data_IF_412434335295
#
_entry.id   IF_412434335295
#
_cell.length_a   1.000
_cell.length_b   1.000
_cell.length_c   1.000
_cell.angle_alpha   90.00
_cell.angle_beta   90.00
_cell.angle_gamma   90.00
#
_symmetry.space_group_name_H-M   'P 1'
#
loop_
_entity.id
_entity.type
_entity.pdbx_description
1 polymer ?
#
# COMPACT_ATOMS: atom_id res chain seq x y z
N UNK A 1 -12.65 4.56 21.04
CA UNK A 1 -11.02 4.70 21.56
C UNK A 1 -10.79 3.63 20.63
N UNK A 2 -9.50 3.30 20.26
CA UNK A 2 -9.14 2.78 19.06
C UNK A 2 -8.02 1.87 19.92
N UNK A 3 -7.54 0.15 20.46
CA UNK A 3 -6.84 0.12 21.07
C UNK A 3 -5.82 -0.91 19.44
N UNK A 4 -4.59 -0.93 20.66
CA UNK A 4 -3.56 -1.94 19.84
C UNK A 4 -4.57 -3.55 20.23
N UNK A 5 -4.51 -4.52 19.05
CA UNK A 5 -5.47 -5.74 19.19
C UNK A 5 -4.28 -6.52 19.10
N UNK A 6 -3.37 -6.15 18.71
CA UNK A 6 -1.63 -7.56 18.17
C UNK A 6 -0.75 -6.27 18.19
N UNK A 7 0.06 -6.57 18.70
CA UNK A 7 2.37 -6.23 18.80
C UNK A 7 2.53 -7.42 18.82
N UNK A 8 3.40 -6.80 17.96
CA UNK A 8 5.11 -7.90 18.06
C UNK A 8 6.08 -6.59 17.82
N UNK A 9 7.17 -6.26 18.81
CA UNK A 9 8.29 -5.29 19.06
C UNK A 9 7.55 -4.08 18.48
N UNK A 10 7.87 -3.48 17.29
CA UNK A 10 7.92 -2.06 16.49
C UNK A 10 6.70 -2.48 16.11
N UNK A 11 5.93 -3.23 15.97
CA UNK A 11 4.69 -3.54 14.56
C UNK A 11 3.74 -3.88 15.51
N UNK A 12 2.38 -3.31 15.20
CA UNK A 12 0.92 -3.29 15.48
C UNK A 12 0.28 -3.15 14.91
N UNK A 13 -1.03 -3.70 15.27
CA UNK A 13 -2.50 -4.08 14.32
C UNK A 13 -3.30 -3.64 15.45
N UNK A 14 -4.42 -2.41 14.46
CA UNK A 14 -5.48 -1.93 15.41
C UNK A 14 -7.09 -2.72 15.99
N UNK A 15 -7.44 -2.34 16.55
CA UNK A 15 -9.23 -3.29 16.10
C UNK A 15 -9.67 -3.25 15.12
N UNK A 16 -9.37 -2.11 14.46
CA UNK A 16 -9.82 -1.73 12.87
C UNK A 16 -9.35 -2.90 11.71
N UNK A 17 -8.27 -3.09 12.14
CA UNK A 17 -6.95 -4.28 11.57
C UNK A 17 -6.33 -3.12 10.42
N UNK A 18 -5.66 -1.76 10.97
CA UNK A 18 -4.71 -1.02 10.47
C UNK A 18 -3.40 -1.51 11.10
N UNK A 19 -2.43 -1.42 10.73
CA UNK A 19 -1.25 -1.77 10.83
C UNK A 19 -0.22 0.02 10.68
N UNK A 20 0.57 -0.83 11.99
CA UNK A 20 1.20 0.52 12.24
C UNK A 20 2.98 0.16 12.37
N UNK A 21 3.83 0.73 12.16
CA UNK A 21 5.21 0.50 12.01
C UNK A 21 5.35 1.80 13.22
N UNK A 22 6.66 1.53 14.62
CA UNK A 22 7.13 2.03 15.52
C UNK A 22 8.78 2.18 14.73
N UNK A 23 9.11 3.67 14.04
CA UNK A 23 10.27 4.01 13.64
C UNK A 23 11.27 4.83 14.43
N UNK A 24 11.99 4.86 14.22
CA UNK A 24 13.10 5.60 14.74
C UNK A 24 14.24 4.87 15.80
N UNK A 25 14.89 5.29 16.89
CA UNK A 25 15.81 5.33 17.98
C UNK A 25 14.35 5.02 19.29
N UNK A 26 14.38 4.47 20.29
CA UNK A 26 13.99 4.35 21.17
C UNK A 26 13.19 5.64 21.98
N UNK A 27 14.13 6.12 22.30
CA UNK A 27 13.86 8.16 22.69
C UNK A 27 13.54 9.11 21.84
N UNK A 28 13.70 8.91 20.35
CA UNK A 28 12.99 9.62 19.58
C UNK A 28 12.51 9.01 18.54
N UNK A 29 10.76 8.15 18.96
CA UNK A 29 10.48 7.11 18.06
C UNK A 29 9.59 8.03 17.02
N UNK A 30 8.82 7.24 16.08
CA UNK A 30 7.58 8.12 15.59
C UNK A 30 6.46 7.01 15.10
N UNK A 31 5.32 6.94 14.97
CA UNK A 31 4.07 5.55 14.33
C UNK A 31 4.08 6.33 13.06
N UNK A 32 4.14 5.25 12.20
CA UNK A 32 3.96 5.34 10.50
C UNK A 32 2.74 4.43 10.07
N UNK A 33 1.54 4.68 9.67
CA UNK A 33 0.56 3.62 9.35
C UNK A 33 1.05 2.67 7.77
N UNK A 34 0.98 1.27 8.04
CA UNK A 34 0.67 0.63 6.87
C UNK A 34 -0.65 0.18 6.03
N UNK A 35 -0.35 0.44 4.90
CA UNK A 35 -1.23 -0.42 3.57
C UNK A 35 -0.76 -1.25 3.49
N UNK A 36 -1.92 -2.34 4.16
CA UNK A 36 -2.46 -3.71 3.60
C UNK A 36 -2.28 -4.19 2.14
N UNK A 37 -1.87 -4.62 1.35
CA UNK A 37 -1.77 -5.04 -0.11
C UNK A 37 -2.90 -6.05 -0.41
N UNK A 38 -3.38 -7.12 0.39
CA UNK A 38 -3.81 -8.11 0.32
C UNK A 38 -4.72 -7.79 2.08
N UNK A 39 -6.21 -8.29 1.75
CA UNK A 39 -7.29 -8.15 2.80
C UNK A 39 -7.17 -10.06 3.10
N UNK A 40 -7.45 -10.10 4.53
CA UNK A 40 -7.71 -11.47 4.97
C UNK A 40 -6.07 -11.93 5.54
N UNK A 41 -5.66 -11.71 5.49
CA UNK A 41 -3.99 -11.71 6.14
C UNK A 41 -4.04 -11.55 7.68
N UNK A 42 -3.46 -12.41 8.22
CA UNK A 42 -3.28 -12.23 9.74
C UNK A 42 -2.12 -11.31 10.24
N UNK A 43 -2.06 -10.82 10.90
CA UNK A 43 -0.81 -9.74 11.28
C UNK A 43 0.54 -10.65 10.96
N UNK A 44 0.54 -11.84 11.76
CA UNK A 44 2.12 -12.46 11.70
C UNK A 44 2.36 -12.85 9.93
N UNK A 45 1.25 -12.99 9.19
CA UNK A 45 1.66 -13.27 7.64
C UNK A 45 1.92 -11.78 7.22
N UNK A 46 1.60 -10.89 7.71
CA UNK A 46 1.60 -9.70 6.80
C UNK A 46 3.11 -9.21 7.53
N UNK A 47 3.49 -9.28 8.43
CA UNK A 47 4.64 -9.16 8.95
C UNK A 47 5.70 -10.35 8.13
N UNK A 48 5.99 -11.94 8.06
CA UNK A 48 6.23 -12.69 7.81
C UNK A 48 6.71 -12.47 6.27
N UNK A 49 5.45 -11.81 5.71
CA UNK A 49 5.24 -12.29 4.11
C UNK A 49 6.20 -10.48 3.58
N UNK A 50 6.03 -9.83 4.54
CA UNK A 50 6.05 -7.89 4.44
C UNK A 50 4.79 -7.54 3.54
N UNK A 51 3.80 -7.96 3.81
CA UNK A 51 2.71 -8.03 2.51
C UNK A 51 1.96 -6.28 2.52
N UNK A 52 3.13 -5.24 2.98
CA UNK A 52 2.04 -3.85 3.17
C UNK A 52 3.25 -2.82 2.70
N UNK A 53 2.51 -1.66 2.54
CA UNK A 53 3.78 -0.58 2.00
C UNK A 53 3.30 0.80 2.81
N UNK A 54 4.23 1.65 3.20
CA UNK A 54 4.06 2.88 3.93
C UNK A 54 2.53 3.54 3.43
N UNK A 55 1.98 4.14 4.16
CA UNK A 55 0.35 4.75 3.54
C UNK A 55 0.81 6.34 3.62
N UNK A 56 2.11 6.69 3.77
CA UNK A 56 2.19 8.38 4.02
C UNK A 56 1.85 9.20 5.43
N UNK A 57 1.02 8.32 6.11
CA UNK A 57 0.41 8.59 7.61
C UNK A 57 1.39 8.77 8.23
N UNK A 58 1.85 9.77 9.34
CA UNK A 58 2.52 9.98 10.08
C UNK A 58 2.39 10.62 11.21
N UNK A 59 2.57 10.22 12.88
CA UNK A 59 2.83 11.04 13.42
C UNK A 59 3.67 11.90 14.35
N UNK A 60 3.40 12.85 15.18
CA UNK A 60 4.95 13.82 15.84
C UNK A 60 5.26 12.58 16.23
N UNK A 61 6.62 12.95 17.03
CA UNK A 61 7.72 12.22 17.67
C UNK A 61 7.26 11.66 19.17
N UNK A 62 7.72 11.11 19.70
CA UNK A 62 7.69 10.45 21.01
C UNK A 62 8.94 10.36 21.73
N UNK A 63 9.08 10.69 22.99
CA UNK A 63 10.18 10.44 23.66
C UNK A 63 10.29 8.92 24.30
N UNK A 64 9.18 7.48 24.26
CA UNK A 64 9.70 6.33 24.40
C UNK A 64 8.65 5.89 23.30
N UNK A 65 9.15 4.74 23.34
CA UNK A 65 8.20 3.83 22.68
C UNK A 65 6.70 3.40 23.36
N UNK A 66 6.78 3.57 25.08
CA UNK A 66 5.79 3.87 25.60
C UNK A 66 4.77 4.23 25.46
N UNK A 67 5.12 5.92 25.49
CA UNK A 67 4.65 7.19 24.75
C UNK A 67 3.73 7.33 23.75
N UNK A 68 4.35 6.35 22.60
CA UNK A 68 3.98 6.53 21.52
C UNK A 68 2.74 5.57 21.40
N UNK A 69 2.47 3.94 22.20
CA UNK A 69 1.31 3.33 22.24
C UNK A 69 0.58 4.16 23.47
N UNK A 70 0.83 4.88 24.03
CA UNK A 70 -0.14 5.31 25.08
C UNK A 70 -0.83 6.13 24.24
N UNK A 71 -0.16 7.44 23.26
CA UNK A 71 -0.47 8.27 22.73
C UNK A 71 -1.67 7.51 21.66
N UNK A 72 -1.01 6.21 20.76
CA UNK A 72 -2.30 6.14 20.32
C UNK A 72 -3.43 5.30 20.73
N UNK A 73 -3.31 4.71 21.37
CA UNK A 73 -4.41 4.08 22.43
C UNK A 73 -5.57 5.25 23.30
N UNK A 74 -5.07 6.70 23.34
CA UNK A 74 -5.71 7.38 23.91
C UNK A 74 -6.40 8.63 22.98
N UNK A 75 -5.87 7.87 21.53
CA UNK A 75 -6.21 9.16 20.82
C UNK A 75 -5.52 10.40 20.64
N UNK A 76 -4.67 10.74 21.33
CA UNK A 76 -3.80 12.31 21.03
C UNK A 76 -2.64 11.97 20.02
N UNK A 77 -2.89 11.35 19.48
CA UNK A 77 -1.96 11.88 17.99
C UNK A 77 -2.05 12.58 16.92
N UNK A 78 -1.23 13.56 16.78
CA UNK A 78 -1.47 14.02 15.17
C UNK A 78 -1.05 13.57 14.24
N UNK A 79 -1.68 13.43 13.35
CA UNK A 79 -1.54 12.84 12.02
C UNK A 79 -1.12 13.96 10.85
N UNK A 80 0.22 13.49 10.44
CA UNK A 80 0.39 14.34 9.36
C UNK A 80 0.98 13.57 8.26
N UNK A 81 0.92 13.80 6.50
CA UNK A 81 1.62 13.28 5.54
C UNK A 81 2.82 13.28 5.16
N UNK A 82 3.91 12.61 5.52
CA UNK A 82 4.67 12.33 4.43
C UNK A 82 4.95 11.92 3.23
N UNK A 83 5.09 13.04 2.01
CA UNK A 83 4.75 13.00 0.82
C UNK A 83 6.14 11.94 0.24
N UNK A 84 7.21 12.14 0.98
CA UNK A 84 7.97 11.29 0.44
C UNK A 84 7.71 9.59 0.60
N UNK A 85 7.39 9.33 1.88
CA UNK A 85 6.57 8.01 2.25
C UNK A 85 5.42 7.42 1.35
N UNK A 86 4.77 8.34 1.25
CA UNK A 86 3.50 8.18 0.10
C UNK A 86 3.91 7.58 -0.65
N UNK A 87 4.82 8.56 -1.48
CA UNK A 87 5.25 8.29 -3.01
C UNK A 87 6.01 7.31 -2.90
N UNK A 88 6.94 6.60 -1.85
CA UNK A 88 7.36 5.74 -1.85
C UNK A 88 6.65 4.23 -1.55
N UNK A 89 5.22 4.23 -1.07
CA UNK A 89 4.04 3.00 -1.01
C UNK A 89 3.10 2.87 -1.80
N UNK A 90 3.26 4.19 -2.49
CA UNK A 90 2.75 4.08 -4.39
C UNK A 90 3.41 3.31 -4.96
N UNK A 91 4.98 3.60 -5.11
CA UNK A 91 6.17 3.10 -6.18
C UNK A 91 6.00 1.44 -5.69
N UNK A 92 5.86 0.92 -4.18
CA UNK A 92 5.95 -0.60 -4.12
C UNK A 92 4.37 -0.98 -4.30
N UNK A 93 3.29 -0.65 -4.21
CA UNK A 93 2.40 -0.99 -5.15
C UNK A 93 2.33 -0.99 -6.35
N UNK A 94 3.34 -0.03 -7.17
CA UNK A 94 3.24 -0.42 -8.73
C UNK A 94 3.81 -1.78 -9.07
N UNK A 95 5.13 -1.56 -8.30
CA UNK A 95 6.09 -2.76 -8.41
C UNK A 95 6.15 -3.86 -7.34
N UNK A 96 5.21 -3.99 -6.74
CA UNK A 96 5.02 -5.16 -6.16
C UNK A 96 5.31 -6.25 -7.27
N UNK A 97 6.35 -7.04 -6.92
CA UNK A 97 6.72 -7.94 -8.32
C UNK A 97 5.95 -8.82 -8.74
N UNK A 98 5.79 -9.51 -10.01
CA UNK A 98 4.25 -10.09 -10.05
C UNK A 98 4.23 -11.23 -9.69
N UNK A 99 5.41 -11.78 -8.89
CA UNK A 99 5.29 -12.67 -8.02
C UNK A 99 5.45 -11.89 -6.66
N UNK A 100 4.34 -12.03 -5.85
CA UNK A 100 4.36 -11.06 -4.52
C UNK A 100 5.61 -11.12 -3.17
N UNK A 101 5.83 -10.24 -2.97
CA UNK A 101 7.36 -9.74 -2.03
C UNK A 101 7.64 -10.92 -1.77
N UNK A 102 8.21 -11.74 -1.52
CA UNK A 102 8.92 -13.14 -1.36
C UNK A 102 10.11 -12.50 -0.17
N UNK A 103 10.04 -12.81 1.29
CA UNK A 103 11.08 -12.46 2.19
C UNK A 103 12.39 -13.13 1.80
N UNK A 104 13.57 -12.42 1.81
CA UNK A 104 14.69 -13.16 1.64
C UNK A 104 15.07 -14.38 1.82
N UNK A 105 14.41 -14.57 3.15
CA UNK A 105 14.46 -15.71 3.74
C UNK A 105 13.57 -16.70 2.93
N UNK A 106 13.00 -16.93 2.50
CA UNK A 106 12.11 -17.52 1.48
C UNK A 106 12.68 -17.79 0.37
N UNK A 107 13.51 -16.99 -0.41
CA UNK A 107 13.91 -17.09 -1.53
C UNK A 107 15.28 -17.88 -1.51
N UNK A 108 16.14 -17.39 -0.25
CA UNK A 108 17.12 -18.14 0.07
C UNK A 108 16.76 -19.88 0.64
N UNK A 109 16.06 -19.94 1.05
CA UNK A 109 15.60 -21.73 1.44
C UNK A 109 15.15 -21.69 0.47
N UNK A 110 14.48 -21.90 -0.75
CA UNK A 110 14.48 -22.23 -2.27
C UNK A 110 15.25 -22.24 -3.33
N UNK A 111 16.57 -21.18 -2.65
CA UNK A 111 17.56 -21.74 -3.50
C UNK A 111 18.54 -22.37 -3.06
N UNK A 112 18.87 -23.04 -1.92
CA UNK A 112 19.19 -23.89 -0.67
C UNK A 112 18.90 -25.09 -0.96
N UNK A 113 17.48 -25.65 -2.29
CA UNK A 113 16.45 -26.70 -2.02
C UNK A 113 15.96 -27.03 -0.76
N UNK A 114 15.26 -26.16 0.04
CA UNK A 114 14.48 -26.37 1.17
C UNK A 114 13.17 -26.05 0.81
N UNK A 115 12.69 -26.96 1.88
CA UNK A 115 11.19 -26.76 1.27
C UNK A 115 10.57 -24.79 2.10
N UNK A 116 9.87 -24.65 0.93
CA UNK A 116 9.50 -23.10 1.33
C UNK A 116 7.69 -23.03 1.86
N UNK A 117 7.69 -22.77 2.90
CA UNK A 117 5.93 -22.78 2.90
C UNK A 117 5.42 -21.81 1.70
N UNK A 118 4.29 -22.19 1.52
CA UNK A 118 3.48 -21.52 0.75
C UNK A 118 3.41 -20.29 0.92
N UNK A 119 2.72 -19.07 -0.20
CA UNK A 119 2.22 -17.75 0.38
C UNK A 119 0.71 -18.69 0.88
N UNK A 120 -0.10 -17.57 1.80
CA UNK A 120 -1.16 -17.75 2.67
C UNK A 120 -2.05 -17.51 1.71
N UNK A 121 -2.20 -16.80 0.86
CA UNK A 121 -3.11 -16.69 -0.06
C UNK A 121 -2.83 -16.97 -1.90
N UNK A 122 -1.63 -18.01 -1.68
CA UNK A 122 -1.87 -19.09 -2.84
C UNK A 122 -3.02 -20.18 -3.38
N UNK A 123 -3.81 -20.03 -4.03
CA UNK A 123 -5.29 -20.79 -4.00
C UNK A 123 -6.25 -19.85 -4.05
N UNK A 124 -6.03 -18.27 -3.09
CA UNK A 124 -7.22 -17.88 -3.34
C UNK A 124 -7.16 -16.65 -4.31
N UNK A 125 -8.62 -16.87 -5.17
CA UNK A 125 -8.26 -16.07 -6.02
C UNK A 125 -8.05 -14.20 -5.95
N UNK A 126 -7.38 -13.67 -6.72
CA UNK A 126 -6.70 -12.10 -6.88
C UNK A 126 -8.04 -11.21 -6.86
N UNK A 127 -8.57 -10.75 -6.29
CA UNK A 127 -9.09 -9.57 -6.57
C UNK A 127 -8.45 -8.76 -7.41
N UNK A 128 -9.24 -8.40 -8.54
CA UNK A 128 -8.24 -6.95 -9.08
C UNK A 128 -8.61 -5.83 -8.51
N UNK A 129 -7.98 -5.11 -8.57
CA UNK A 129 -7.71 -3.25 -8.51
C UNK A 129 -8.12 -3.10 -9.15
N UNK A 130 -9.58 -3.01 -9.20
CA UNK A 130 -10.61 -2.19 -10.55
C UNK A 130 -10.75 -0.77 -9.94
N UNK A 131 -9.85 0.16 -10.32
CA UNK A 131 -9.93 1.32 -10.44
C UNK A 131 -11.08 1.50 -11.51
N UNK A 132 -11.94 2.05 -10.72
CA UNK A 132 -13.42 2.49 -11.47
C UNK A 132 -13.06 3.19 -12.50
N UNK A 133 -12.75 3.13 -13.88
CA UNK A 133 -12.89 4.43 -14.89
C UNK A 133 -14.17 4.43 -14.76
N UNK A 134 -14.65 5.87 -15.01
CA UNK A 134 -15.88 6.48 -14.70
C UNK A 134 -16.41 6.00 -16.56
N UNK A 135 -17.08 5.11 -16.95
CA UNK A 135 -18.10 5.08 -17.67
C UNK A 135 -18.57 6.20 -17.70
N UNK A 136 -18.00 7.47 -18.81
CA UNK A 136 -18.62 8.84 -19.06
C UNK A 136 -19.51 8.03 -20.17
N UNK A 137 -20.99 8.33 -19.40
CA UNK A 137 -22.33 8.46 -20.18
C UNK A 137 -22.20 9.72 -20.82
N UNK A 138 -21.86 9.77 -22.43
CA UNK A 138 -21.94 10.22 -23.30
C UNK A 138 -23.86 9.97 -23.79
N UNK A 139 -24.29 10.91 -23.33
CA UNK A 139 -25.56 10.91 -24.24
C UNK A 139 -26.75 10.37 -24.10
N UNK A 140 -27.77 10.95 -23.43
CA UNK A 140 -29.07 10.69 -23.51
C UNK A 140 -29.35 10.05 -25.39
N UNK A 141 -30.30 9.72 -26.32
CA UNK A 141 -30.65 9.56 -27.84
C UNK A 141 -30.14 8.42 -28.34
N UNK A 142 -31.26 7.29 -27.79
CA UNK A 142 -32.30 6.82 -29.42
C UNK A 142 -31.43 6.18 -30.07
N UNK A 143 -31.23 4.35 -29.93
CA UNK A 143 -31.76 4.10 -31.18
C UNK A 143 -30.17 3.73 -32.65
N UNK A 144 -30.30 2.28 -32.25
CA UNK A 144 -29.41 1.75 -33.87
C UNK A 144 -28.26 0.95 -33.98
N UNK A 145 -27.82 -0.41 -33.68
CA UNK A 145 -27.44 -1.06 -34.29
C UNK A 145 -25.60 -1.36 -34.41
N UNK A 146 -24.69 -1.83 -34.34
CA UNK A 146 -23.69 -2.99 -35.18
C UNK A 146 -22.76 -1.99 -35.26
N UNK A 147 -21.14 -2.30 -35.00
CA UNK A 147 -20.16 -2.73 -35.77
C UNK A 147 -19.19 -1.39 -36.24
N UNK A 148 -18.38 -0.74 -35.13
CA UNK A 148 -17.22 0.70 -35.82
C UNK A 148 -16.18 0.64 -34.93
N UNK A 149 -15.26 0.19 -35.38
CA UNK A 149 -14.23 0.67 -34.91
C UNK A 149 -13.40 1.82 -34.23
N UNK A 150 -13.66 1.55 -32.62
CA UNK A 150 -12.94 2.68 -32.17
C UNK A 150 -11.62 3.36 -32.43
N UNK A 151 -12.04 4.65 -34.16
CA UNK A 151 -10.79 5.06 -34.26
C UNK A 151 -9.74 6.11 -32.61
N UNK A 152 -9.41 5.60 -32.17
CA UNK A 152 -8.73 6.79 -31.29
C UNK A 152 -8.33 8.06 -31.73
N UNK A 153 -8.38 9.20 -30.71
CA UNK A 153 -8.20 10.46 -31.02
C UNK A 153 -6.92 10.66 -31.52
N UNK A 154 -6.56 11.30 -32.12
CA UNK A 154 -4.82 11.58 -33.32
C UNK A 154 -4.46 12.49 -32.73
N UNK A 155 -3.85 12.15 -31.34
CA UNK A 155 -2.67 13.42 -30.92
C UNK A 155 -1.92 14.52 -31.55
N UNK A 156 -3.08 15.90 -31.32
CA UNK A 156 -2.23 17.04 -31.97
C UNK A 156 -0.90 17.14 -31.66
N UNK A 157 0.16 17.07 -32.84
CA UNK A 157 1.63 17.57 -32.64
C UNK A 157 1.56 18.32 -31.95
N UNK A 158 1.82 19.23 -31.07
CA UNK A 158 2.36 20.71 -30.65
C UNK A 158 3.57 21.15 -32.10
N UNK A 159 3.44 22.13 -33.02
CA UNK A 159 4.11 22.56 -33.46
C UNK A 159 5.39 23.38 -33.03
N UNK A 160 6.58 22.68 -32.79
CA UNK A 160 7.73 23.44 -32.67
C UNK A 160 7.44 25.18 -33.34
N UNK A 161 7.69 26.02 -32.51
CA UNK A 161 7.50 27.18 -32.45
C UNK A 161 9.30 27.04 -33.08
N UNK A 162 9.90 27.81 -33.85
CA UNK A 162 11.31 28.35 -34.33
C UNK A 162 12.18 29.20 -33.13
N UNK A 163 13.22 28.97 -33.02
CA UNK A 163 13.93 30.00 -32.40
C UNK A 163 13.87 31.24 -33.48
N UNK A 164 13.11 32.25 -32.32
CA UNK A 164 13.64 33.83 -33.06
C UNK A 164 15.12 33.79 -32.76
N UNK A 165 16.08 34.28 -33.97
CA UNK A 165 17.11 34.94 -33.82
C UNK A 165 17.11 36.51 -33.38
#
# INVERSE_FOLDING_TARGET
MVRIRQRQGRHFMDEEGRMFWINGPENFCYLSEQRQWRCGLSFQEVLEWKQCAPSGLVSQRFSSLQAACEAFEHNRIFWSHDLYLRRMGDQMALHRSADDYRPTVMKLAEASGRAVRPAPWSGRPSTPLSCPVPLTNSNVGVVGDSGGELTHPRRRRRSLREPVH
#
